data_IF_844713751603
#
_entry.id   IF_844713751603
#
_cell.length_a   1.000
_cell.length_b   1.000
_cell.length_c   1.000
_cell.angle_alpha   90.00
_cell.angle_beta   90.00
_cell.angle_gamma   90.00
#
_symmetry.space_group_name_H-M   'P 1'
#
loop_
_entity.id
_entity.type
_entity.pdbx_description
1 polymer ?
#
# COMPACT_ATOMS: atom_id res chain seq x y z
N UNK A 1 -14.74 18.88 -17.16
CA UNK A 1 -14.59 17.96 -15.70
C UNK A 1 -12.84 17.54 -16.39
N UNK A 2 -12.16 18.37 -15.83
CA UNK A 2 -10.71 18.05 -15.68
C UNK A 2 -10.60 17.49 -14.32
N UNK A 3 -10.32 15.82 -14.87
CA UNK A 3 -9.45 14.95 -14.09
C UNK A 3 -8.32 15.17 -12.95
N UNK A 4 -8.15 15.16 -11.82
CA UNK A 4 -7.43 16.37 -11.13
C UNK A 4 -5.62 15.30 -11.24
N UNK A 5 -5.11 15.45 -12.60
CA UNK A 5 -3.50 14.87 -12.59
C UNK A 5 -2.83 16.44 -12.79
N UNK A 6 -3.40 17.36 -11.75
CA UNK A 6 -2.09 18.51 -11.91
C UNK A 6 -1.27 18.55 -10.71
N UNK A 7 -0.14 18.35 -10.49
CA UNK A 7 1.42 18.41 -9.81
C UNK A 7 1.67 17.52 -8.69
N UNK A 8 2.01 16.65 -9.08
CA UNK A 8 2.78 16.09 -8.22
C UNK A 8 4.35 15.70 -9.07
N UNK A 9 5.26 16.91 -8.77
CA UNK A 9 6.89 16.58 -9.30
C UNK A 9 7.17 14.80 -10.12
N UNK A 10 7.63 14.88 -11.10
CA UNK A 10 8.71 13.93 -11.83
C UNK A 10 9.80 13.96 -10.70
N UNK A 11 9.94 13.13 -9.83
CA UNK A 11 11.41 12.47 -8.61
C UNK A 11 11.40 11.54 -9.51
N UNK A 12 12.39 11.22 -10.75
CA UNK A 12 13.12 10.47 -11.35
C UNK A 12 14.03 9.96 -10.55
N UNK A 13 13.73 8.85 -9.59
CA UNK A 13 14.74 8.44 -8.37
C UNK A 13 14.77 6.97 -9.18
N UNK A 14 16.30 7.14 -9.54
CA UNK A 14 16.70 5.42 -10.09
C UNK A 14 16.62 4.14 -8.55
N UNK A 15 16.03 3.69 -9.01
CA UNK A 15 15.52 1.96 -8.63
C UNK A 15 15.14 2.47 -7.17
N UNK A 16 14.10 3.58 -6.58
CA UNK A 16 13.27 3.48 -5.44
C UNK A 16 12.87 2.07 -5.05
N UNK A 17 13.92 1.07 -4.34
CA UNK A 17 13.90 0.27 -3.82
C UNK A 17 13.12 0.45 -2.67
N UNK A 18 11.38 -0.16 -2.49
CA UNK A 18 10.83 0.30 -1.14
C UNK A 18 11.74 -0.41 0.24
N UNK A 19 11.31 0.83 1.22
CA UNK A 19 12.40 0.28 2.21
C UNK A 19 11.76 -0.76 2.92
N UNK A 20 12.64 -0.82 4.03
CA UNK A 20 12.10 -2.13 5.04
C UNK A 20 11.38 -0.93 5.94
N UNK A 21 9.85 -1.21 6.23
CA UNK A 21 9.40 -0.51 6.88
C UNK A 21 9.81 -0.58 8.69
N UNK A 22 9.96 0.78 9.60
CA UNK A 22 9.70 1.15 10.90
C UNK A 22 8.96 1.60 11.35
N UNK A 23 8.98 1.37 12.81
CA UNK A 23 8.03 2.71 13.62
C UNK A 23 8.08 3.94 13.39
N UNK A 24 7.29 4.15 13.10
CA UNK A 24 6.93 5.86 12.73
C UNK A 24 6.84 6.41 11.53
N UNK A 25 7.17 5.62 10.46
CA UNK A 25 6.97 5.47 8.87
C UNK A 25 5.65 5.35 8.33
N UNK A 26 4.79 6.60 7.94
CA UNK A 26 3.94 6.54 7.36
C UNK A 26 4.03 6.29 5.37
N UNK A 27 2.76 5.62 4.51
CA UNK A 27 2.94 5.48 3.32
C UNK A 27 3.49 6.63 2.59
N UNK A 28 3.85 7.59 2.63
CA UNK A 28 4.04 9.11 2.04
C UNK A 28 5.58 8.57 1.71
N UNK A 29 6.50 8.01 2.33
CA UNK A 29 7.63 7.94 1.66
C UNK A 29 7.76 6.90 0.65
N UNK A 30 6.58 5.76 0.34
CA UNK A 30 6.83 5.01 -0.76
C UNK A 30 6.47 5.57 -1.78
N UNK A 31 6.91 4.81 -3.18
CA UNK A 31 6.44 5.88 -4.64
C UNK A 31 5.44 5.42 -4.40
N UNK A 32 4.66 6.19 -5.29
CA UNK A 32 2.80 6.60 -5.23
C UNK A 32 2.55 5.39 -5.56
N UNK A 33 2.47 4.38 -6.32
CA UNK A 33 2.03 2.84 -6.57
C UNK A 33 1.67 2.31 -5.31
N UNK A 34 3.16 1.97 -4.53
CA UNK A 34 3.09 1.52 -3.43
C UNK A 34 2.02 2.08 -2.36
N UNK A 35 2.12 3.51 -2.04
CA UNK A 35 1.60 3.96 -1.45
C UNK A 35 -0.01 3.79 -1.64
N UNK A 36 -0.49 4.18 -2.65
CA UNK A 36 -1.87 3.95 -3.19
C UNK A 36 -2.24 2.34 -2.46
N UNK A 37 -1.58 1.07 -3.13
CA UNK A 37 -1.92 -0.20 -2.63
C UNK A 37 -2.05 -0.35 -0.90
N UNK A 38 -0.72 0.50 -0.41
CA UNK A 38 -0.55 0.77 1.31
C UNK A 38 -2.02 1.11 1.57
N UNK A 39 -2.48 2.18 1.27
CA UNK A 39 -3.70 3.51 1.39
C UNK A 39 -5.11 2.93 1.31
N UNK A 40 -4.99 1.83 0.19
CA UNK A 40 -6.39 1.07 -0.11
C UNK A 40 -6.35 -0.08 1.02
N UNK A 41 -5.19 -0.66 1.11
CA UNK A 41 -5.32 -2.31 2.36
C UNK A 41 -5.76 -1.44 3.36
N UNK A 42 -5.27 -0.21 3.87
CA UNK A 42 -5.32 -0.04 5.27
C UNK A 42 -6.80 0.98 5.39
N UNK A 43 -7.71 1.41 4.41
CA UNK A 43 -9.02 1.92 4.24
C UNK A 43 -9.70 0.34 4.37
N UNK A 44 -9.30 -0.70 3.90
CA UNK A 44 -10.25 -1.87 4.13
C UNK A 44 -10.70 -2.44 5.53
N UNK A 45 -11.71 -2.74 5.81
CA UNK A 45 -12.31 -3.22 7.17
C UNK A 45 -12.09 -4.64 7.63
N UNK A 46 -10.86 -5.04 6.27
CA UNK A 46 -10.52 -6.29 6.94
C UNK A 46 -9.67 -7.00 5.80
N UNK A 47 -9.15 -7.91 5.83
CA UNK A 47 -8.08 -8.35 5.14
C UNK A 47 -8.69 -9.04 4.07
N UNK A 48 -7.76 -8.27 2.20
CA UNK A 48 -7.83 -8.19 1.15
C UNK A 48 -6.90 -8.83 0.10
N UNK A 49 -7.97 -9.15 -1.20
CA UNK A 49 -6.94 -9.52 -1.72
C UNK A 49 -6.56 -8.59 -3.20
N UNK A 50 -5.43 -9.33 -3.79
CA UNK A 50 -4.81 -8.29 -5.20
C UNK A 50 -5.91 -7.81 -5.91
N UNK A 51 -6.87 -9.00 -6.59
CA UNK A 51 -7.78 -8.72 -7.20
C UNK A 51 -8.82 -7.70 -6.85
N UNK A 52 -8.98 -7.63 -5.35
CA UNK A 52 -9.92 -6.10 -4.82
C UNK A 52 -9.32 -5.01 -4.82
N UNK A 53 -7.81 -4.98 -4.71
CA UNK A 53 -6.93 -4.18 -4.73
C UNK A 53 -6.96 -3.11 -5.73
N UNK A 54 -6.85 -4.26 -7.28
CA UNK A 54 -6.63 -3.71 -8.16
C UNK A 54 -8.01 -2.21 -8.76
N UNK A 55 -8.79 -2.73 -9.29
CA UNK A 55 -9.92 -1.67 -9.56
C UNK A 55 -10.04 -0.32 -8.09
N UNK A 56 -9.36 -0.55 -7.16
CA UNK A 56 -9.23 0.20 -5.85
C UNK A 56 -8.62 1.80 -6.73
N UNK A 57 -7.15 0.76 -7.06
CA UNK A 57 -6.25 1.60 -7.44
C UNK A 57 -6.25 2.27 -9.28
N UNK A 58 -7.51 1.49 -9.55
CA UNK A 58 -7.94 2.21 -10.98
C UNK A 58 -7.39 1.44 -12.11
N UNK A 59 -6.75 0.19 -12.04
CA UNK A 59 -6.43 -0.63 -12.60
C UNK A 59 -7.75 -1.67 -13.33
N UNK A 60 -7.49 -2.48 -14.60
CA UNK A 60 -8.47 -3.15 -15.19
C UNK A 60 -8.10 -4.36 -14.34
N UNK A 61 -9.33 -4.85 -14.06
CA UNK A 61 -9.15 -6.28 -13.36
C UNK A 61 -8.73 -8.17 -14.21
N UNK A 62 -7.71 -7.67 -15.31
CA UNK A 62 -7.08 -8.02 -15.82
C UNK A 62 -5.75 -9.34 -15.13
N UNK A 63 -5.87 -10.76 -15.44
CA UNK A 63 -5.05 -11.53 -14.62
C UNK A 63 -3.75 -11.14 -14.58
N UNK A 64 -3.12 -10.53 -15.67
CA UNK A 64 -1.47 -9.84 -15.82
C UNK A 64 -1.77 -8.55 -14.53
N UNK A 65 -3.17 -7.60 -14.63
CA UNK A 65 -2.58 -6.73 -13.43
C UNK A 65 -3.11 -7.32 -12.16
N UNK A 66 -3.52 -8.22 -11.78
CA UNK A 66 -3.72 -9.25 -10.76
C UNK A 66 -2.41 -9.46 -10.35
N UNK A 67 -2.16 -10.22 -10.77
CA UNK A 67 -0.71 -11.26 -10.93
C UNK A 67 0.06 -9.70 -10.39
N UNK A 68 0.37 -8.89 -11.45
CA UNK A 68 1.52 -7.82 -11.11
C UNK A 68 1.23 -7.07 -9.85
N UNK A 69 -0.02 -6.85 -9.24
CA UNK A 69 -0.03 -6.52 -8.08
C UNK A 69 0.22 -7.21 -6.90
N UNK A 70 -0.52 -8.39 -7.03
CA UNK A 70 -0.37 -9.27 -5.98
C UNK A 70 1.34 -9.57 -5.72
N UNK A 71 2.31 -9.65 -6.53
CA UNK A 71 3.49 -9.65 -6.68
C UNK A 71 3.79 -8.01 -5.56
N UNK A 72 3.58 -6.88 -5.79
CA UNK A 72 3.92 -5.75 -5.46
C UNK A 72 3.90 -5.75 -3.99
N UNK A 73 1.93 -6.00 -3.18
CA UNK A 73 1.62 -6.65 -2.37
C UNK A 73 3.09 -7.41 -1.32
N UNK A 74 3.28 -8.54 -2.23
CA UNK A 74 4.09 -9.28 -1.54
C UNK A 74 5.08 -8.66 -1.27
N UNK A 75 5.97 -8.21 -1.93
CA UNK A 75 7.23 -7.28 -1.63
C UNK A 75 6.60 -6.23 -0.86
N UNK A 76 5.62 -5.84 -0.12
CA UNK A 76 5.32 -4.82 0.91
C UNK A 76 5.35 -5.41 1.81
N UNK A 77 4.81 -7.06 1.98
CA UNK A 77 4.96 -7.87 2.92
C UNK A 77 6.06 -8.33 3.46
N UNK A 78 7.19 -9.14 2.66
CA UNK A 78 8.41 -8.79 2.43
C UNK A 78 9.40 -7.64 3.25
N UNK A 79 8.95 -6.46 3.26
CA UNK A 79 9.51 -5.53 3.52
C UNK A 79 8.58 -4.72 4.82
N UNK A 80 7.86 -5.45 5.49
CA UNK A 80 6.81 -5.27 6.55
C UNK A 80 5.58 -3.97 6.74
N UNK A 81 5.88 -3.68 5.22
CA UNK A 81 4.71 -2.28 5.60
C UNK A 81 3.33 -3.10 5.81
N UNK A 82 3.30 -4.70 4.81
CA UNK A 82 1.77 -5.53 5.16
C UNK A 82 1.87 -6.14 5.32
N UNK A 83 0.84 -6.66 6.10
CA UNK A 83 1.43 -8.31 6.92
C UNK A 83 0.25 -9.08 6.15
N UNK A 84 0.56 -10.60 6.05
CA UNK A 84 -0.18 -11.55 5.50
C UNK A 84 -0.58 -12.95 6.08
N UNK A 85 -1.40 -12.59 7.23
CA UNK A 85 -1.61 -13.38 8.35
C UNK A 85 -2.20 -15.06 7.38
N UNK A 86 -2.87 -15.12 6.32
CA UNK A 86 -3.31 -15.85 5.12
C UNK A 86 -3.23 -15.54 3.91
N UNK A 87 -2.39 -16.87 2.88
CA UNK A 87 -1.99 -16.80 2.07
C UNK A 87 -2.79 -16.08 0.84
N UNK A 88 -2.44 -14.78 0.31
CA UNK A 88 -3.18 -13.90 -0.78
C UNK A 88 -3.74 -12.94 -0.13
N UNK A 89 -3.87 -13.20 1.44
CA UNK A 89 -4.83 -11.94 2.24
C UNK A 89 -3.98 -10.84 3.21
N UNK A 90 -3.75 -9.97 2.32
CA UNK A 90 -2.88 -8.71 2.87
C UNK A 90 -3.79 -8.01 3.78
N UNK A 91 -3.47 -7.62 4.84
CA UNK A 91 -3.93 -6.53 5.99
C UNK A 91 -2.71 -5.99 6.20
N UNK A 92 -2.96 -4.68 6.58
CA UNK A 92 -2.12 -3.30 6.97
C UNK A 92 -1.36 -3.79 7.97
N UNK A 93 0.20 -3.69 8.19
CA UNK A 93 1.26 -4.20 9.15
C UNK A 93 0.59 -3.50 10.64
N UNK A 94 0.03 -4.09 11.56
CA UNK A 94 -0.39 -3.39 12.98
C UNK A 94 0.60 -2.55 13.37
N UNK A 95 0.51 -1.10 13.18
CA UNK A 95 0.91 0.05 13.86
C UNK A 95 0.05 -0.41 14.97
N UNK A 96 0.93 0.04 15.72
CA UNK A 96 0.93 -0.43 17.39
C UNK A 96 0.77 1.44 17.33
N UNK A 97 -0.58 1.42 17.29
CA UNK A 97 -1.28 3.02 17.76
C UNK A 97 -0.70 3.03 19.19
N UNK A 98 0.35 3.90 18.95
CA UNK A 98 0.43 4.63 20.08
C UNK A 98 -0.96 5.42 20.25
N UNK A 99 -1.87 4.54 20.84
CA UNK A 99 -3.01 5.31 21.38
C UNK A 99 -1.43 6.02 22.92
N UNK A 100 -1.79 7.14 22.58
CA UNK A 100 -1.00 7.87 23.84
C UNK A 100 -2.27 8.07 24.72
N UNK A 101 -2.53 7.30 25.66
CA UNK A 101 -3.27 7.74 26.59
C UNK A 101 -3.14 9.04 27.47
N UNK A 102 -3.40 10.39 27.06
CA UNK A 102 -2.90 11.29 28.05
C UNK A 102 -3.87 12.63 26.73
N UNK A 103 -4.57 13.66 27.61
CA UNK A 103 -5.34 13.74 29.17
C UNK A 103 -6.26 14.70 28.78
N UNK A 104 -7.47 14.89 29.86
CA UNK A 104 -8.28 15.72 30.44
C UNK A 104 -8.48 15.44 32.07
#
# INVERSE_FOLDING_TARGET
MASAYAGAERQVIGVLTVPNWQPGMGPEILPQVYRDIVEVVADAPGPVRAKQVVPRIGLPDETGKIEGTGAKLKRLVDRGWLDEDTPGMFTPVRRRRTISPNSR
#
